data_IF_407753318635
#
_entry.id   IF_407753318635
#
_cell.length_a   1.000
_cell.length_b   1.000
_cell.length_c   1.000
_cell.angle_alpha   90.00
_cell.angle_beta   90.00
_cell.angle_gamma   90.00
#
_symmetry.space_group_name_H-M   'P 1'
#
loop_
_entity.id
_entity.type
_entity.pdbx_description
1 polymer ?
#
# COMPACT_ATOMS: atom_id res chain seq x y z
N UNK A 1 4.64 21.74 -7.47
CA UNK A 1 3.35 21.46 -6.84
C UNK A 1 2.53 22.81 -8.06
N UNK A 2 2.20 23.66 -8.47
CA UNK A 2 1.87 24.65 -8.95
C UNK A 2 1.21 23.88 -10.17
N UNK A 3 2.25 23.03 -11.15
CA UNK A 3 1.69 22.06 -12.27
C UNK A 3 0.62 20.91 -11.96
N UNK A 4 0.40 20.93 -10.59
CA UNK A 4 -0.28 19.46 -10.43
C UNK A 4 -1.59 20.11 -9.68
N UNK A 5 -1.45 20.87 -8.96
CA UNK A 5 -2.72 21.74 -8.28
C UNK A 5 -4.10 21.64 -9.24
N UNK A 6 -4.27 22.03 -10.44
CA UNK A 6 -5.48 21.89 -11.39
C UNK A 6 -6.00 20.22 -10.90
N UNK A 7 -4.66 19.40 -11.13
CA UNK A 7 -5.28 17.82 -11.28
C UNK A 7 -6.04 17.73 -10.27
N UNK A 8 -5.20 17.70 -8.99
CA UNK A 8 -5.56 18.01 -7.38
C UNK A 8 -7.11 18.88 -7.54
N UNK A 9 -7.52 19.71 -8.16
CA UNK A 9 -8.54 20.62 -8.05
C UNK A 9 -9.80 19.66 -8.26
N UNK A 10 -9.30 19.01 -9.98
CA UNK A 10 -10.45 18.47 -10.29
C UNK A 10 -11.19 17.42 -9.57
N UNK A 11 -9.64 15.99 -9.00
CA UNK A 11 -9.62 15.01 -8.33
C UNK A 11 -10.93 15.27 -7.17
N UNK A 12 -10.46 16.67 -6.61
CA UNK A 12 -10.77 16.91 -5.27
C UNK A 12 -12.18 16.84 -5.79
N UNK A 13 -12.91 17.64 -6.49
CA UNK A 13 -14.44 17.66 -6.80
C UNK A 13 -15.00 16.85 -7.46
N UNK A 14 -14.23 15.76 -8.14
CA UNK A 14 -14.65 14.36 -8.63
C UNK A 14 -14.98 13.66 -7.24
N UNK A 15 -14.10 13.24 -6.29
CA UNK A 15 -14.01 12.76 -4.98
C UNK A 15 -15.43 13.27 -4.38
N UNK A 16 -14.97 15.08 -4.20
CA UNK A 16 -16.81 15.10 -3.63
C UNK A 16 -18.20 14.71 -4.07
N UNK A 17 -18.06 14.57 -5.47
CA UNK A 17 -19.31 14.47 -5.88
C UNK A 17 -19.63 12.96 -5.83
N UNK A 18 -18.70 12.06 -6.26
CA UNK A 18 -18.57 10.55 -6.29
C UNK A 18 -19.05 10.05 -4.67
N UNK A 19 -18.38 10.55 -3.82
CA UNK A 19 -17.81 9.88 -2.97
C UNK A 19 -18.45 11.17 -1.45
N UNK A 20 -18.24 12.09 -1.58
CA UNK A 20 -18.92 13.21 -0.64
C UNK A 20 -17.68 13.61 0.29
N UNK A 21 -18.01 14.01 1.46
CA UNK A 21 -17.04 14.32 2.19
C UNK A 21 -16.79 13.21 3.35
N UNK A 22 -15.25 12.98 3.89
CA UNK A 22 -13.90 13.74 3.65
C UNK A 22 -13.47 13.29 2.19
N UNK A 23 -12.66 14.67 1.43
CA UNK A 23 -12.15 14.30 0.19
C UNK A 23 -10.90 13.85 0.40
N UNK A 24 -10.22 14.16 1.35
CA UNK A 24 -8.82 13.30 1.74
C UNK A 24 -9.39 12.59 2.53
N UNK A 25 -8.59 11.26 2.50
CA UNK A 25 -8.50 10.33 3.39
C UNK A 25 -6.94 10.73 4.29
N UNK A 26 -7.07 10.24 5.81
CA UNK A 26 -5.97 10.47 6.54
C UNK A 26 -5.64 9.10 7.48
N UNK A 27 -4.46 8.41 7.35
CA UNK A 27 -4.17 7.47 7.82
C UNK A 27 -2.70 7.72 8.64
N UNK A 28 -2.56 7.67 10.23
CA UNK A 28 -1.54 7.38 10.55
C UNK A 28 -0.54 6.00 9.88
N UNK A 29 1.08 6.51 9.54
CA UNK A 29 2.14 5.15 9.03
C UNK A 29 3.10 5.39 9.51
N UNK A 30 3.87 4.30 9.49
CA UNK A 30 5.03 4.13 10.34
C UNK A 30 5.88 4.91 8.58
N UNK A 31 6.85 5.73 9.81
CA UNK A 31 8.02 6.82 8.58
C UNK A 31 9.09 6.00 8.89
N UNK A 32 10.37 7.05 8.91
CA UNK A 32 11.93 6.47 9.37
C UNK A 32 11.46 6.54 10.38
N UNK A 33 12.71 5.30 10.94
CA UNK A 33 12.70 4.87 12.23
C UNK A 33 11.28 4.46 13.00
N UNK A 34 10.43 3.77 12.02
CA UNK A 34 9.20 3.47 12.77
C UNK A 34 8.46 5.03 12.90
N UNK A 35 8.81 5.90 13.15
CA UNK A 35 8.20 7.06 13.90
C UNK A 35 6.80 7.63 13.06
N UNK A 36 5.23 7.44 13.50
CA UNK A 36 4.31 7.87 12.94
C UNK A 36 4.29 9.04 12.50
N UNK A 37 3.54 9.27 11.10
CA UNK A 37 3.13 10.39 10.25
C UNK A 37 1.71 9.75 9.97
N UNK A 38 1.27 11.56 9.28
CA UNK A 38 0.04 11.06 8.56
C UNK A 38 0.26 11.34 6.96
N UNK A 39 -0.18 10.11 6.48
CA UNK A 39 -0.26 10.06 5.09
C UNK A 39 -1.59 10.52 4.94
N UNK A 40 -1.01 11.55 3.63
CA UNK A 40 -2.74 12.14 2.80
C UNK A 40 -2.83 11.21 1.51
N UNK A 41 -4.49 10.89 1.50
CA UNK A 41 -4.79 10.32 -0.26
C UNK A 41 -5.87 11.20 -0.37
N UNK A 42 -6.26 11.09 -1.26
CA UNK A 42 -7.75 11.17 -1.78
C UNK A 42 -8.49 9.62 -1.76
N UNK A 43 -9.86 10.19 -0.65
CA UNK A 43 -10.10 9.05 -0.21
C UNK A 43 -10.70 8.21 -1.63
N UNK A 44 -11.39 7.05 -1.42
CA UNK A 44 -11.22 5.95 -2.92
C UNK A 44 -12.68 5.41 -2.34
N UNK A 45 -13.11 5.31 -1.11
CA UNK A 45 -13.92 4.15 -0.55
C UNK A 45 -15.09 5.09 -0.48
N UNK A 46 -16.57 4.52 0.09
CA UNK A 46 -17.60 5.09 0.64
C UNK A 46 -17.30 4.26 1.96
N UNK A 47 -18.03 5.41 3.22
CA UNK A 47 -18.40 5.55 4.49
C UNK A 47 -19.52 4.33 4.75
N UNK A 48 -20.24 3.51 3.33
CA UNK A 48 -21.04 2.38 4.10
C UNK A 48 -20.93 1.44 4.87
N UNK A 49 -22.12 1.11 5.58
CA UNK A 49 -22.20 0.55 7.38
C UNK A 49 -23.17 -0.39 7.39
N UNK A 50 -22.61 -1.65 7.83
CA UNK A 50 -24.00 -2.69 7.66
C UNK A 50 -25.02 -1.99 9.07
N UNK A 51 -25.91 -3.31 9.40
CA UNK A 51 -26.88 -3.07 10.18
C UNK A 51 -26.45 -2.88 11.51
N UNK A 52 -25.34 -3.25 11.98
CA UNK A 52 -24.42 -3.23 13.61
C UNK A 52 -23.41 -2.10 13.58
N UNK A 53 -23.64 -1.02 12.32
CA UNK A 53 -22.53 -0.20 12.03
C UNK A 53 -21.77 -0.17 11.90
N UNK A 54 -21.27 -1.25 11.58
CA UNK A 54 -19.52 -1.23 11.21
C UNK A 54 -19.20 -1.51 9.86
N UNK A 55 -18.12 -0.87 9.42
CA UNK A 55 -17.78 -0.82 7.86
C UNK A 55 -17.94 -1.49 7.50
N UNK A 56 -19.02 -1.88 6.29
CA UNK A 56 -18.34 -2.89 5.40
C UNK A 56 -17.03 -3.28 4.63
N UNK A 57 -17.52 -4.65 4.37
CA UNK A 57 -15.90 -4.78 3.82
C UNK A 57 -15.38 -4.12 2.52
N UNK A 58 -14.42 -4.13 2.51
CA UNK A 58 -13.37 -2.81 1.65
C UNK A 58 -13.72 -2.94 0.06
N UNK A 59 -14.17 -4.74 -0.65
CA UNK A 59 -14.65 -4.91 -1.82
C UNK A 59 -16.36 -4.08 -1.75
N UNK A 60 -16.92 -3.96 -0.81
CA UNK A 60 -18.50 -3.59 -1.02
C UNK A 60 -18.36 -1.62 -0.61
N UNK A 61 -17.02 -1.50 -0.48
CA UNK A 61 -17.05 0.14 -0.18
C UNK A 61 -16.32 0.38 -1.49
N UNK A 62 -15.93 0.18 -2.35
CA UNK A 62 -14.39 0.34 -3.37
C UNK A 62 -15.65 0.58 -4.79
N UNK A 63 -16.16 1.96 -5.18
CA UNK A 63 -16.76 2.15 -6.23
C UNK A 63 -15.87 1.63 -7.67
N UNK A 64 -16.70 1.92 -9.00
CA UNK A 64 -15.96 1.90 -9.96
C UNK A 64 -15.12 3.27 -10.01
N UNK A 65 -15.39 4.64 -9.41
CA UNK A 65 -14.90 5.94 -9.43
C UNK A 65 -13.15 5.37 -8.95
N UNK A 66 -13.41 4.83 -7.42
CA UNK A 66 -12.55 4.82 -6.39
C UNK A 66 -11.91 3.32 -7.29
N UNK A 67 -12.09 2.58 -7.66
CA UNK A 67 -11.58 1.30 -8.59
C UNK A 67 -10.50 1.72 -9.32
N UNK A 68 -11.22 3.02 -10.44
CA UNK A 68 -10.62 3.69 -11.49
C UNK A 68 -9.43 4.78 -11.00
N UNK A 69 -9.64 5.53 -10.04
CA UNK A 69 -8.76 6.15 -8.81
C UNK A 69 -7.51 6.08 -8.62
N UNK A 70 -7.72 4.60 -7.96
CA UNK A 70 -6.33 4.01 -7.73
C UNK A 70 -5.98 2.98 -9.11
N UNK A 71 -6.70 2.71 -10.00
CA UNK A 71 -5.67 2.30 -11.33
C UNK A 71 -4.75 3.23 -11.89
N UNK A 72 -4.94 4.43 -11.77
CA UNK A 72 -4.62 5.70 -12.33
C UNK A 72 -3.22 5.95 -11.35
N UNK A 73 -3.75 5.60 -10.17
CA UNK A 73 -2.75 5.97 -8.72
C UNK A 73 -2.80 7.66 -8.65
N UNK A 74 -4.15 8.10 -9.24
CA UNK A 74 -4.35 9.49 -8.96
C UNK A 74 -4.33 9.90 -7.64
N UNK A 75 -5.14 8.93 -6.64
CA UNK A 75 -5.12 9.04 -5.02
C UNK A 75 -4.53 9.36 -4.57
N UNK A 76 -2.82 8.75 -4.83
CA UNK A 76 -2.20 8.92 -3.98
C UNK A 76 -1.46 10.64 -4.03
N UNK A 77 -1.87 11.53 -4.89
CA UNK A 77 -0.98 12.93 -5.50
C UNK A 77 -1.20 13.86 -4.30
N UNK A 78 -1.93 13.38 -3.12
CA UNK A 78 -1.88 14.14 -1.85
C UNK A 78 -0.62 13.72 -1.23
N UNK A 79 0.06 12.52 -1.30
CA UNK A 79 0.97 12.23 -0.48
C UNK A 79 2.29 13.66 -0.86
N UNK A 80 2.24 13.87 -1.97
CA UNK A 80 3.38 14.83 -2.44
C UNK A 80 3.53 15.91 -1.50
N UNK A 81 2.70 16.13 -1.07
CA UNK A 81 2.30 17.44 0.48
C UNK A 81 2.95 16.58 1.25
N UNK A 82 3.60 15.22 1.74
CA UNK A 82 4.34 14.60 2.92
C UNK A 82 5.64 14.84 2.10
N UNK A 83 5.64 14.65 0.99
CA UNK A 83 7.18 14.41 0.59
C UNK A 83 7.58 15.97 1.11
N UNK A 84 6.75 17.26 0.33
CA UNK A 84 7.59 18.69 0.41
C UNK A 84 7.57 18.09 2.46
N UNK A 85 6.51 18.33 2.98
CA UNK A 85 7.13 18.45 4.39
C UNK A 85 8.24 17.63 4.96
N UNK A 86 8.70 16.34 3.97
CA UNK A 86 10.11 15.71 4.85
C UNK A 86 9.75 14.65 5.43
N UNK A 87 8.31 14.17 5.41
CA UNK A 87 7.69 13.01 6.02
C UNK A 87 8.00 11.87 5.19
N UNK A 88 8.00 11.86 3.62
CA UNK A 88 8.27 11.11 2.50
C UNK A 88 9.17 11.60 1.60
N UNK A 89 9.72 10.61 0.97
CA UNK A 89 10.54 10.57 0.06
C UNK A 89 9.97 10.32 -1.29
N UNK A 90 10.40 10.51 -2.96
CA UNK A 90 9.50 9.78 -4.36
C UNK A 90 9.97 8.69 -4.32
N UNK A 91 11.20 8.13 -3.79
CA UNK A 91 11.35 6.57 -4.05
C UNK A 91 12.11 6.50 -2.40
N UNK A 92 11.54 5.19 -1.95
CA UNK A 92 11.44 4.26 -0.53
C UNK A 92 10.29 3.24 -0.33
N UNK A 93 10.84 2.39 0.09
CA UNK A 93 9.87 1.67 0.89
C UNK A 93 8.50 1.95 1.00
N UNK A 94 7.17 1.70 0.26
CA UNK A 94 5.70 1.83 0.54
C UNK A 94 5.38 1.81 2.09
N UNK A 95 5.15 3.10 2.51
CA UNK A 95 4.67 2.59 4.29
C UNK A 95 3.58 2.32 4.47
N UNK A 96 3.50 1.21 5.58
CA UNK A 96 2.64 0.06 5.54
C UNK A 96 1.87 0.41 7.30
N UNK A 97 0.90 -0.64 7.44
CA UNK A 97 -0.09 -0.36 8.60
C UNK A 97 1.22 -0.07 9.47
N UNK A 98 0.61 0.73 10.57
CA UNK A 98 1.10 0.72 12.02
C UNK A 98 1.46 -0.64 13.03
N UNK A 99 -0.07 -1.29 12.74
CA UNK A 99 0.06 -2.46 13.47
C UNK A 99 1.16 -3.79 13.20
N UNK A 100 2.17 -3.54 11.89
CA UNK A 100 2.63 -3.97 11.34
C UNK A 100 4.11 -4.17 12.14
N UNK A 101 3.98 -2.63 13.07
CA UNK A 101 5.80 -2.98 13.59
C UNK A 101 6.29 -3.76 14.35
N UNK A 102 4.95 -4.77 15.07
CA UNK A 102 5.68 -5.16 16.05
C UNK A 102 5.66 -6.98 15.52
N UNK A 103 5.13 -6.91 14.37
CA UNK A 103 5.20 -8.33 13.47
C UNK A 103 6.59 -7.73 12.60
N UNK A 104 7.44 -7.42 12.77
CA UNK A 104 8.96 -7.45 11.75
C UNK A 104 9.69 -8.09 12.56
N UNK A 105 10.54 -8.92 12.17
CA UNK A 105 12.14 -8.82 12.26
C UNK A 105 13.05 -8.06 12.37
N UNK A 106 13.95 -8.11 12.87
CA UNK A 106 14.87 -7.29 12.80
C UNK A 106 15.35 -7.00 11.32
N UNK A 107 15.51 -7.87 10.89
CA UNK A 107 15.99 -7.55 9.20
C UNK A 107 15.04 -6.67 8.36
N UNK A 108 13.27 -7.01 8.77
CA UNK A 108 12.41 -6.69 7.63
C UNK A 108 11.90 -5.08 8.35
N UNK A 109 12.86 -5.03 9.80
CA UNK A 109 12.24 -3.27 10.22
C UNK A 109 13.15 -2.51 9.73
N UNK A 110 14.62 -3.13 8.75
CA UNK A 110 15.33 -2.11 8.35
C UNK A 110 15.00 -1.46 6.67
N UNK A 111 13.89 -1.55 6.76
CA UNK A 111 13.04 -0.73 5.64
C UNK A 111 12.78 0.49 6.09
N UNK A 112 12.52 0.94 7.76
CA UNK A 112 12.32 2.18 8.14
C UNK A 112 13.90 2.76 8.13
N UNK A 113 14.88 2.23 7.93
CA UNK A 113 16.30 3.30 8.15
C UNK A 113 16.01 4.45 6.58
N UNK A 114 15.24 4.35 6.09
CA UNK A 114 15.16 5.84 5.03
C UNK A 114 13.39 6.11 5.39
N UNK A 115 13.40 7.51 4.43
CA UNK A 115 12.43 7.45 4.49
C UNK A 115 11.25 6.77 3.52
N UNK A 116 9.38 6.74 3.76
CA UNK A 116 8.86 6.24 2.99
C UNK A 116 8.65 6.79 1.59
N UNK A 117 8.76 5.79 0.55
CA UNK A 117 8.28 6.66 -0.85
C UNK A 117 6.88 6.27 -1.21
N UNK A 118 6.83 7.22 -2.39
CA UNK A 118 5.42 7.43 -2.58
C UNK A 118 5.57 5.94 -3.98
N UNK A 119 7.12 5.83 -5.02
CA UNK A 119 7.15 4.58 -5.31
C UNK A 119 8.20 3.84 -4.64
N UNK A 120 8.64 3.07 -5.54
CA UNK A 120 9.91 1.75 -4.57
C UNK A 120 10.07 1.18 -5.23
N UNK A 121 11.20 0.07 -4.79
CA UNK A 121 11.72 -1.21 -5.70
C UNK A 121 10.96 -2.36 -5.49
N UNK A 122 10.13 -2.52 -4.76
CA UNK A 122 9.02 -3.29 -4.45
C UNK A 122 7.91 -2.92 -5.55
N UNK A 123 7.70 -1.81 -5.61
CA UNK A 123 6.06 -1.25 -5.63
C UNK A 123 6.45 -1.71 -7.74
N UNK A 124 7.63 -1.04 -8.53
CA UNK A 124 8.48 -1.75 -9.92
C UNK A 124 8.17 -3.07 -10.06
N UNK A 125 8.84 -4.30 -9.20
CA UNK A 125 9.55 -4.89 -9.56
C UNK A 125 7.90 -6.59 -8.96
N UNK A 126 6.63 -5.64 -8.73
CA UNK A 126 5.89 -6.56 -8.58
C UNK A 126 4.69 -6.19 -7.97
N UNK A 127 5.09 -5.46 -7.32
CA UNK A 127 3.54 -4.80 -6.47
C UNK A 127 3.14 -5.04 -5.64
N UNK A 128 1.25 -5.43 -5.81
CA UNK A 128 0.76 -6.53 -5.57
C UNK A 128 1.18 -7.94 -5.61
N UNK A 129 1.56 -7.98 -6.69
CA UNK A 129 1.82 -9.46 -6.87
C UNK A 129 2.88 -10.43 -5.86
N UNK A 130 3.49 -9.57 -5.28
CA UNK A 130 4.86 -10.12 -4.19
C UNK A 130 4.30 -10.59 -3.16
N UNK A 131 4.66 -11.70 -2.31
CA UNK A 131 4.36 -12.23 -1.44
C UNK A 131 4.89 -11.28 -0.37
N UNK A 132 4.79 -11.37 0.80
CA UNK A 132 5.03 -10.72 2.00
C UNK A 132 6.71 -10.44 2.21
N UNK A 133 7.23 -11.66 1.98
CA UNK A 133 8.94 -11.82 2.33
C UNK A 133 9.58 -11.46 1.16
N UNK A 134 9.08 -11.49 0.17
CA UNK A 134 9.93 -11.15 -0.86
C UNK A 134 9.78 -9.36 -1.05
N UNK A 135 8.53 -8.58 -0.56
CA UNK A 135 8.17 -7.33 -0.89
C UNK A 135 9.39 -7.35 0.57
N UNK A 136 9.77 -7.43 1.33
CA UNK A 136 10.45 -6.98 2.08
C UNK A 136 11.84 -7.33 2.06
N UNK A 137 12.33 -8.69 1.42
CA UNK A 137 13.35 -8.51 0.63
C UNK A 137 14.52 -7.21 -0.18
N UNK A 138 13.00 -7.10 -0.84
CA UNK A 138 13.13 -5.63 -2.10
C UNK A 138 13.39 -4.29 -1.31
N UNK A 139 12.80 -4.22 -0.26
CA UNK A 139 12.68 -3.09 0.13
C UNK A 139 14.51 -3.16 1.37
N UNK A 140 14.41 -3.80 1.73
CA UNK A 140 15.55 -4.14 2.80
C UNK A 140 16.87 -3.58 1.95
N UNK A 141 16.85 -4.55 0.20
CA UNK A 141 17.53 -4.40 -0.70
C UNK A 141 17.68 -2.87 -1.10
N UNK A 142 16.84 -2.39 -1.30
CA UNK A 142 16.75 -0.76 -1.84
C UNK A 142 17.40 0.25 -0.62
N UNK A 143 17.17 -0.01 0.94
CA UNK A 143 17.88 0.48 1.56
C UNK A 143 19.60 0.46 1.03
N UNK A 144 19.75 -0.52 1.66
CA UNK A 144 21.33 -1.03 1.55
C UNK A 144 21.98 -0.29 0.37
N UNK A 145 21.44 -0.17 -1.06
CA UNK A 145 21.77 0.36 -2.42
C UNK A 145 21.22 1.66 -2.82
N UNK A 146 20.29 2.70 -1.91
CA UNK A 146 19.75 3.33 -2.38
C UNK A 146 21.03 4.39 -3.35
N UNK A 147 20.49 5.33 -3.91
CA UNK A 147 21.71 6.48 -4.51
C UNK A 147 20.69 6.76 -6.25
N UNK A 148 21.20 7.67 -6.62
CA UNK A 148 20.59 8.72 -7.32
C UNK A 148 20.08 8.38 -8.80
N UNK A 149 21.47 7.01 -9.05
CA UNK A 149 20.88 6.65 -10.55
C UNK A 149 19.67 5.05 -10.34
N UNK A 150 19.48 4.23 -8.94
CA UNK A 150 18.51 3.74 -8.53
C UNK A 150 17.11 4.21 -8.59
N UNK A 151 17.06 5.43 -8.20
CA UNK A 151 16.10 6.36 -7.95
C UNK A 151 14.94 6.70 -8.96
N UNK A 152 16.48 7.37 -10.11
CA UNK A 152 16.07 7.85 -11.21
C UNK A 152 15.12 6.58 -11.86
N UNK A 153 16.31 5.10 -11.89
CA UNK A 153 15.92 4.47 -12.72
C UNK A 153 14.31 3.86 -12.04
N UNK A 154 14.01 3.43 -10.87
CA UNK A 154 12.84 3.48 -10.08
C UNK A 154 11.32 4.47 -10.22
N UNK A 155 12.21 5.94 -10.61
CA UNK A 155 10.91 7.11 -11.04
C UNK A 155 10.34 6.39 -12.87
N UNK A 156 11.78 6.03 -13.61
CA UNK A 156 11.34 5.85 -14.70
C UNK A 156 10.57 4.51 -15.37
N UNK A 157 10.87 3.82 -14.37
CA UNK A 157 9.87 2.34 -14.63
C UNK A 157 8.34 2.43 -13.64
N UNK A 158 8.47 3.73 -13.10
CA UNK A 158 7.19 3.38 -12.23
C UNK A 158 6.07 4.54 -13.39
N UNK A 159 6.67 6.02 -14.16
CA UNK A 159 6.12 6.23 -15.38
C UNK A 159 5.46 4.69 -16.24
N UNK A 160 6.48 4.32 -16.94
CA UNK A 160 6.47 2.88 -17.70
C UNK A 160 5.76 1.90 -17.66
N UNK A 161 5.19 1.80 -15.93
CA UNK A 161 4.32 0.84 -15.54
C UNK A 161 2.72 1.17 -15.46
N UNK A 162 2.84 2.50 -14.89
CA UNK A 162 1.54 3.93 -14.95
C UNK A 162 0.92 4.10 -16.84
N UNK A 163 1.71 4.14 -17.58
CA UNK A 163 1.53 4.08 -18.58
C UNK A 163 0.66 3.07 -19.69
N UNK A 164 1.52 1.75 -19.04
CA UNK A 164 1.02 0.29 -19.21
C UNK A 164 -0.10 -0.45 -18.35
N UNK A 165 -0.16 0.33 -17.68
CA UNK A 165 -1.29 0.02 -16.47
C UNK A 165 -1.03 -1.55 -16.29
N UNK A 166 0.60 -2.17 -15.74
CA UNK A 166 0.73 -3.60 -15.56
C UNK A 166 0.99 -3.63 -14.12
N UNK A 167 0.06 -4.70 -13.68
CA UNK A 167 0.33 -4.92 -12.23
C UNK A 167 -0.91 -4.13 -11.04
N UNK A 168 -1.89 -3.55 -11.74
CA UNK A 168 -2.65 -2.76 -11.55
C UNK A 168 -3.87 -3.40 -10.22
N UNK A 169 -4.25 -4.80 -10.98
CA UNK A 169 -5.19 -5.52 -10.35
C UNK A 169 -4.85 -6.86 -10.43
N UNK A 170 -4.66 -7.52 -9.18
CA UNK A 170 -5.11 -9.14 -8.75
C UNK A 170 -6.06 -9.64 -9.54
N UNK A 171 -6.48 -10.75 -9.96
CA UNK A 171 -7.96 -11.40 -10.03
C UNK A 171 -8.04 -11.62 -8.60
N UNK A 172 -9.31 -11.11 -8.21
CA UNK A 172 -9.76 -11.36 -6.96
C UNK A 172 -9.62 -10.72 -5.53
N UNK A 173 -8.24 -9.80 -5.73
CA UNK A 173 -8.22 -9.39 -4.38
C UNK A 173 -8.05 -8.02 -4.72
N UNK A 174 -8.98 -6.93 -4.09
CA UNK A 174 -8.48 -5.60 -4.23
C UNK A 174 -7.39 -4.34 -3.53
N UNK A 175 -7.04 -5.90 -2.27
CA UNK A 175 -6.43 -5.47 -1.34
C UNK A 175 -5.02 -6.36 -0.94
N UNK A 176 -3.62 -6.23 -0.62
CA UNK A 176 -3.25 -6.90 -0.88
C UNK A 176 -3.19 -7.99 1.21
N UNK A 177 -3.17 -9.09 1.20
CA UNK A 177 -3.36 -9.94 2.50
C UNK A 177 -2.91 -8.99 3.67
N UNK A 178 -3.19 -9.43 4.80
CA UNK A 178 -2.79 -8.87 6.24
C UNK A 178 -1.41 -9.51 6.03
N UNK A 179 -0.46 -9.00 6.72
CA UNK A 179 0.77 -9.67 7.24
C UNK A 179 1.01 -9.99 8.87
N UNK A 180 0.81 -11.10 8.88
CA UNK A 180 0.92 -11.86 10.19
C UNK A 180 1.86 -11.76 11.01
N UNK A 181 3.19 -11.81 10.41
CA UNK A 181 4.65 -12.07 11.39
C UNK A 181 4.93 -12.93 10.70
N UNK A 182 6.24 -13.65 10.93
CA UNK A 182 7.05 -15.07 10.59
C UNK A 182 6.36 -16.08 11.33
N UNK A 183 6.20 -16.08 12.36
CA UNK A 183 5.37 -16.90 13.19
C UNK A 183 4.05 -17.43 13.01
N UNK A 184 3.36 -16.71 12.49
CA UNK A 184 2.03 -16.99 12.76
C UNK A 184 1.77 -18.24 10.76
N UNK A 185 2.20 -17.91 10.43
CA UNK A 185 2.36 -18.81 9.29
C UNK A 185 2.58 -20.48 9.53
N UNK A 186 3.07 -20.96 10.48
CA UNK A 186 3.68 -22.17 11.05
C UNK A 186 2.81 -22.89 11.51
N UNK A 187 1.29 -22.60 11.46
CA UNK A 187 0.24 -23.05 12.08
C UNK A 187 -0.90 -23.79 11.13
N UNK A 188 -0.39 -23.88 9.53
CA UNK A 188 -1.94 -24.08 9.02
C UNK A 188 -1.69 -25.06 8.09
N UNK A 189 -0.71 -25.83 8.18
CA UNK A 189 -0.37 -26.90 7.20
C UNK A 189 -0.07 -28.34 8.24
N UNK A 190 -0.21 -28.46 9.32
CA UNK A 190 -0.20 -30.14 10.08
C UNK A 190 -1.26 -30.86 9.90
N UNK A 191 -1.01 -32.25 9.33
CA UNK A 191 -2.52 -33.51 8.50
C UNK A 191 -2.75 -33.70 9.18
N UNK A 192 -4.07 -34.07 8.95
CA UNK A 192 -5.07 -35.06 9.45
C UNK A 192 -4.94 -35.97 8.28
N UNK A 193 -4.09 -37.14 8.75
CA UNK A 193 -3.98 -38.33 7.86
C UNK A 193 -3.47 -39.42 9.33
N UNK A 194 -5.21 -40.13 9.58
CA UNK A 194 -4.94 -41.23 10.41
C UNK A 194 -6.55 -41.53 10.36
N UNK A 195 -6.76 -42.55 10.51
CA UNK A 195 -6.91 -43.63 10.07
C UNK A 195 -7.78 -44.79 9.64
N UNK A 196 -8.86 -45.01 8.94
CA UNK A 196 -9.68 -46.41 8.16
C UNK A 196 -9.09 -47.23 9.59
N UNK A 197 -10.59 -47.82 10.54
CA UNK A 197 -10.15 -48.99 10.33
C UNK A 197 -11.58 -49.42 11.20
N UNK A 198 -12.67 -50.13 11.02
CA UNK A 198 -13.51 -51.17 11.60
C UNK A 198 -13.44 -51.98 12.51
N UNK A 199 -14.28 -51.57 13.36
CA UNK A 199 -14.60 -52.75 13.88
C UNK A 199 -16.13 -52.60 14.47
N UNK A 200 -17.26 -53.22 14.71
CA UNK A 200 -18.05 -53.23 15.61
C UNK A 200 -19.55 -52.85 15.55
#
# INVERSE_FOLDING_TARGET
>A
MLLILPICLVIALCVRIFLGSPVLFRQVRPGKDGKPFEMLKFRTMTDARDASGDLLPDEDRLTPFGIWLRSTSLDELPELLNVIRGEMSLVGPRPLLMRYLPRYSAEQYRRHDCLPGVTGWAQVNGRNALDWPSKFRLDVWYVERMSLSLDLKILCLTVWKLVRREGITQPGQSTASEFMGETAVAGSHGGERRETRLSE
#
